data_IF_148656429100
#
_entry.id   IF_148656429100
#
_cell.length_a   1.000
_cell.length_b   1.000
_cell.length_c   1.000
_cell.angle_alpha   90.00
_cell.angle_beta   90.00
_cell.angle_gamma   90.00
#
_symmetry.space_group_name_H-M   'P 1'
#
loop_
_entity.id
_entity.type
_entity.pdbx_description
1 polymer ?
#
# COMPACT_ATOMS: atom_id res chain seq x y z
N UNK A 1 8.33 5.67 -10.26
CA UNK A 1 7.71 6.17 -8.87
C UNK A 1 7.26 4.96 -8.32
N UNK A 2 7.53 5.44 -6.91
CA UNK A 2 7.10 4.35 -6.17
C UNK A 2 5.55 4.90 -6.30
N UNK A 3 4.72 2.93 -6.47
CA UNK A 3 3.21 2.85 -6.55
C UNK A 3 2.29 3.81 -5.05
N UNK A 4 1.72 4.50 -5.09
CA UNK A 4 0.65 4.80 -4.53
C UNK A 4 0.18 3.71 -3.42
N UNK A 5 -0.21 3.93 -1.94
CA UNK A 5 -1.42 2.57 -1.64
C UNK A 5 -2.40 2.29 -1.97
N UNK A 6 -2.90 3.60 -2.78
CA UNK A 6 -4.27 3.20 -3.71
C UNK A 6 -3.53 2.38 -4.72
N UNK A 7 -2.82 2.23 -5.41
CA UNK A 7 -2.38 1.50 -7.01
C UNK A 7 -2.02 0.44 -5.70
N UNK A 8 -1.02 0.20 -4.58
CA UNK A 8 -0.85 -1.23 -4.70
C UNK A 8 -2.04 -1.86 -3.50
N UNK A 9 -3.35 -1.75 -3.21
CA UNK A 9 -4.54 -2.27 -2.90
C UNK A 9 -4.96 -2.49 -4.09
N UNK A 10 -5.27 -1.96 -5.10
CA UNK A 10 -6.30 -1.99 -6.26
C UNK A 10 -5.50 -3.32 -7.46
N UNK A 11 -3.97 -3.34 -7.55
CA UNK A 11 -2.97 -4.04 -7.44
C UNK A 11 -2.68 -5.66 -7.22
N UNK A 12 -4.04 -5.66 -5.83
CA UNK A 12 -3.75 -6.76 -5.05
C UNK A 12 -4.58 -8.21 -5.75
N UNK A 13 -3.78 -9.37 -6.37
CA UNK A 13 -5.18 -9.95 -6.89
C UNK A 13 -6.02 -10.49 -6.59
N UNK A 14 -7.27 -10.73 -6.88
CA UNK A 14 -8.22 -11.04 -6.70
C UNK A 14 -8.12 -12.49 -6.20
N UNK A 15 -7.99 -13.40 -7.71
CA UNK A 15 -7.51 -14.96 -7.45
C UNK A 15 -5.77 -15.22 -8.01
N UNK A 16 -4.66 -16.04 -7.48
CA UNK A 16 -3.44 -16.52 -7.32
C UNK A 16 -3.28 -17.49 -6.92
N UNK A 17 -1.98 -17.93 -6.71
CA UNK A 17 -2.13 -18.76 -5.77
C UNK A 17 -1.22 -18.17 -4.63
N UNK A 18 -1.24 -17.18 -4.42
CA UNK A 18 -0.95 -16.75 -2.97
C UNK A 18 -2.28 -16.56 -2.38
N UNK A 19 -3.08 -16.47 -3.33
CA UNK A 19 -4.79 -15.90 -2.39
C UNK A 19 -5.16 -17.66 -2.31
N UNK A 20 -5.15 -18.34 -3.11
CA UNK A 20 -5.31 -19.98 -2.84
C UNK A 20 -4.63 -20.52 -1.32
N UNK A 21 -3.58 -20.34 -1.26
CA UNK A 21 -2.74 -20.69 -0.45
C UNK A 21 -3.33 -20.03 0.77
N UNK A 22 -3.27 -18.77 1.42
CA UNK A 22 -4.02 -18.30 1.93
C UNK A 22 -5.61 -18.65 2.48
N UNK A 23 -6.24 -19.03 1.56
CA UNK A 23 -7.82 -19.41 1.75
C UNK A 23 -7.24 -21.09 2.25
N UNK A 24 -6.54 -22.40 1.95
CA UNK A 24 -6.19 -23.21 2.56
C UNK A 24 -5.87 -23.68 3.59
N UNK A 25 -5.28 -22.44 4.21
CA UNK A 25 -4.94 -22.12 5.61
C UNK A 25 -5.87 -21.72 6.65
N UNK A 26 -6.65 -21.03 6.04
CA UNK A 26 -8.09 -20.84 6.42
C UNK A 26 -8.45 -21.70 7.97
N UNK A 27 -8.44 -23.18 7.37
CA UNK A 27 -8.87 -24.17 8.72
C UNK A 27 -8.34 -24.14 10.52
N UNK A 28 -6.52 -23.30 10.01
CA UNK A 28 -6.26 -23.00 11.02
C UNK A 28 -6.32 -21.67 11.65
N UNK A 29 -7.00 -20.19 11.24
CA UNK A 29 -8.07 -19.25 11.77
C UNK A 29 -9.10 -18.96 10.88
N UNK A 30 -10.04 -20.06 11.00
CA UNK A 30 -11.42 -19.63 10.31
C UNK A 30 -11.85 -18.49 10.28
N UNK A 31 -12.01 -18.12 9.27
CA UNK A 31 -13.02 -16.09 9.26
C UNK A 31 -11.78 -15.22 9.35
N UNK A 32 -10.52 -15.60 9.63
CA UNK A 32 -9.82 -14.77 10.21
C UNK A 32 -9.46 -13.55 9.19
N UNK A 33 -9.28 -13.98 8.29
CA UNK A 33 -8.61 -13.43 6.72
C UNK A 33 -9.83 -13.27 5.74
N UNK A 34 -10.07 -12.31 4.93
CA UNK A 34 -10.84 -12.27 3.17
C UNK A 34 -9.61 -11.38 2.44
N UNK A 35 -9.62 -11.77 1.58
CA UNK A 35 -8.89 -11.02 0.51
C UNK A 35 -9.92 -9.74 -0.18
N UNK A 36 -9.38 -8.95 0.65
CA UNK A 36 -9.88 -7.57 0.14
C UNK A 36 -9.14 -7.02 -0.67
N UNK A 37 -9.23 -6.56 -1.72
CA UNK A 37 -8.80 -5.93 -3.04
C UNK A 37 -10.01 -4.71 -3.29
N UNK A 38 -9.18 -3.79 -4.04
CA UNK A 38 -9.55 -2.23 -4.20
C UNK A 38 -9.68 -1.39 -3.05
N UNK A 39 -9.49 -0.62 -3.04
CA UNK A 39 -8.63 0.31 -1.93
C UNK A 39 -10.71 1.08 -1.92
N UNK A 40 -11.00 1.49 -2.02
CA UNK A 40 -12.88 2.22 -1.74
C UNK A 40 -13.58 0.77 -0.99
N UNK A 41 -13.54 -0.47 -1.66
CA UNK A 41 -13.34 -1.68 -1.08
C UNK A 41 -13.59 -2.03 0.29
N UNK A 42 -11.71 -1.87 0.57
CA UNK A 42 -11.07 -1.64 1.56
C UNK A 42 -11.74 -0.49 2.91
N UNK A 43 -11.93 0.62 2.47
CA UNK A 43 -13.17 1.89 3.19
C UNK A 43 -14.00 1.26 3.59
N UNK A 44 -14.50 0.64 2.80
CA UNK A 44 -16.12 0.74 2.87
C UNK A 44 -16.20 -0.81 4.03
N UNK A 45 -15.43 -1.57 3.53
CA UNK A 45 -15.30 -2.98 4.74
C UNK A 45 -14.70 -2.53 6.03
N UNK A 46 -13.80 -1.81 5.94
CA UNK A 46 -12.84 -1.33 7.32
C UNK A 46 -14.04 -0.30 8.27
N UNK A 47 -14.51 0.39 7.67
CA UNK A 47 -15.41 1.49 8.09
C UNK A 47 -16.46 1.30 8.43
N UNK A 48 -16.76 0.82 7.37
CA UNK A 48 -19.14 0.38 6.80
C UNK A 48 -19.62 2.28 6.37
N UNK A 49 -18.61 2.93 5.91
CA UNK A 49 -18.51 4.08 5.66
C UNK A 49 -19.36 3.99 3.84
N UNK A 50 -20.73 4.36 3.64
CA UNK A 50 -20.95 4.49 2.26
C UNK A 50 -21.08 5.46 1.59
N UNK A 51 -21.16 6.77 2.11
CA UNK A 51 -21.11 8.00 1.66
C UNK A 51 -19.93 8.45 0.45
N UNK A 52 -20.39 8.44 -0.71
CA UNK A 52 -19.11 8.53 -2.01
C UNK A 52 -17.85 9.64 -1.27
N UNK A 53 -18.72 11.01 -0.62
CA UNK A 53 -18.10 12.12 -0.63
C UNK A 53 -17.28 11.94 0.84
N UNK A 54 -17.85 11.01 1.38
CA UNK A 54 -16.85 10.73 3.05
C UNK A 54 -15.76 9.79 2.26
N UNK A 55 -15.72 8.81 1.50
CA UNK A 55 -15.30 7.95 1.01
C UNK A 55 -14.01 8.08 0.19
N UNK A 56 -14.07 9.47 -0.68
CA UNK A 56 -13.24 10.33 -1.34
C UNK A 56 -12.44 11.12 -0.35
N UNK A 57 -12.60 11.77 0.49
CA UNK A 57 -12.61 12.57 1.75
C UNK A 57 -11.42 11.42 2.54
N UNK A 58 -11.79 10.26 2.89
CA UNK A 58 -10.68 8.71 3.46
C UNK A 58 -9.70 8.74 2.79
N UNK A 59 -10.02 8.64 1.20
CA UNK A 59 -8.76 8.24 -0.07
C UNK A 59 -8.15 9.24 0.22
N UNK A 60 -8.29 10.66 0.06
CA UNK A 60 -7.24 11.88 0.07
C UNK A 60 -6.66 11.87 1.30
N UNK A 61 -7.14 11.84 2.59
CA UNK A 61 -6.33 11.50 3.71
C UNK A 61 -5.82 10.55 3.84
N UNK A 62 -5.61 9.58 3.68
CA UNK A 62 -5.12 8.53 3.54
C UNK A 62 -3.38 8.34 2.29
N UNK A 63 -3.95 8.50 1.06
CA UNK A 63 -2.65 8.92 0.39
C UNK A 63 -1.66 10.45 0.93
N UNK A 64 -1.99 11.04 1.59
CA UNK A 64 -1.66 12.30 2.28
C UNK A 64 -0.61 11.48 3.25
N UNK A 65 -1.51 10.44 4.31
CA UNK A 65 -0.57 10.12 5.40
C UNK A 65 0.26 8.94 4.79
N UNK A 66 -0.20 8.20 3.96
CA UNK A 66 0.71 7.51 3.05
C UNK A 66 2.02 7.46 2.65
N UNK A 67 1.88 8.44 2.50
CA UNK A 67 3.46 10.01 1.59
C UNK A 67 4.52 10.03 2.87
N UNK A 68 3.58 10.84 4.22
CA UNK A 68 4.25 11.60 5.50
C UNK A 68 4.76 10.28 5.99
N UNK A 69 6.04 10.51 6.00
CA UNK A 69 7.76 10.23 6.33
C UNK A 69 7.63 9.41 7.64
N UNK A 70 6.56 10.56 8.75
CA UNK A 70 6.70 10.44 10.08
C UNK A 70 5.62 9.42 10.28
N UNK A 71 4.77 8.60 9.47
CA UNK A 71 4.12 7.82 9.51
C UNK A 71 4.70 6.20 9.54
N UNK A 72 5.50 6.42 8.45
CA UNK A 72 6.39 4.81 8.63
C UNK A 72 5.42 4.03 7.39
N UNK A 73 4.47 4.48 7.00
CA UNK A 73 3.70 3.52 6.16
C UNK A 73 4.80 3.06 4.62
N UNK A 74 4.88 3.86 4.17
CA UNK A 74 6.24 3.45 2.77
C UNK A 74 7.06 2.66 3.25
N UNK A 75 7.91 3.05 4.36
CA UNK A 75 9.04 1.82 4.58
C UNK A 75 8.11 0.49 5.26
N UNK A 76 6.98 0.36 6.13
CA UNK A 76 6.66 -1.24 5.76
C UNK A 76 6.38 -1.22 5.19
N UNK A 77 5.61 -1.09 3.54
CA UNK A 77 5.39 -1.46 2.17
C UNK A 77 7.28 -1.94 1.80
N UNK A 78 7.68 -1.28 1.71
CA UNK A 78 9.73 -1.32 1.40
C UNK A 78 9.73 -2.60 1.98
N UNK A 79 9.72 -2.88 3.28
CA UNK A 79 10.15 -3.51 3.83
C UNK A 79 9.58 -5.42 3.54
N UNK A 80 8.31 -5.27 3.30
CA UNK A 80 7.30 -6.33 2.81
C UNK A 80 7.48 -6.60 1.23
N UNK A 81 7.76 -5.88 0.78
CA UNK A 81 7.59 -6.09 -0.65
C UNK A 81 9.73 -7.04 -0.93
N UNK A 82 10.65 -6.13 -0.09
CA UNK A 82 12.12 -6.49 -0.14
C UNK A 82 12.00 -7.89 0.08
N UNK A 83 11.36 -8.52 1.52
CA UNK A 83 12.13 -9.81 2.01
C UNK A 83 11.19 -10.78 1.18
N UNK A 84 9.57 -10.49 0.24
CA UNK A 84 9.10 -11.55 -0.58
C UNK A 84 10.40 -11.62 -1.63
N UNK A 85 10.62 -9.85 -2.64
CA UNK A 85 11.37 -10.08 -3.77
C UNK A 85 12.55 -10.94 -3.74
N UNK A 86 13.42 -11.01 -2.58
CA UNK A 86 14.95 -11.48 -2.02
C UNK A 86 14.14 -12.74 -2.28
N UNK A 87 13.47 -13.86 -2.11
CA UNK A 87 13.19 -15.08 -2.08
C UNK A 87 13.15 -15.34 -3.83
N UNK A 88 12.47 -14.60 -4.43
CA UNK A 88 11.79 -14.72 -6.02
C UNK A 88 12.73 -14.35 -6.67
N UNK A 89 13.72 -13.59 -6.97
CA UNK A 89 14.47 -13.26 -7.73
C UNK A 89 15.51 -14.20 -8.50
N UNK A 90 15.58 -15.34 -7.46
CA UNK A 90 16.59 -16.14 -7.96
C UNK A 90 16.08 -17.22 -9.20
N UNK A 91 14.56 -17.48 -8.93
CA UNK A 91 13.92 -18.47 -9.65
C UNK A 91 13.66 -17.60 -10.71
N UNK A 92 13.30 -16.48 -10.95
CA UNK A 92 13.24 -15.61 -12.46
C UNK A 92 14.23 -15.71 -13.33
N UNK A 93 15.53 -15.74 -12.99
CA UNK A 93 16.91 -16.23 -13.96
C UNK A 93 16.50 -17.40 -14.31
N UNK A 94 16.52 -18.42 -13.30
CA UNK A 94 16.00 -19.71 -13.77
C UNK A 94 15.12 -20.01 -15.10
N UNK A 95 13.59 -19.36 -14.76
CA UNK A 95 12.83 -19.63 -15.65
C UNK A 95 13.24 -18.95 -17.41
N UNK A 96 13.67 -18.33 -17.16
CA UNK A 96 13.87 -16.83 -18.18
C UNK A 96 15.03 -18.01 -19.43
N UNK A 97 15.84 -18.64 -19.14
CA UNK A 97 16.39 -19.65 -19.91
C UNK A 97 15.56 -20.83 -20.24
N UNK A 98 14.69 -21.36 -20.33
CA UNK A 98 13.81 -21.91 -20.48
C UNK A 98 11.95 -22.04 -21.67
N UNK A 99 12.05 -20.36 -22.30
CA UNK A 99 11.08 -20.46 -22.99
C UNK A 99 11.47 -21.27 -24.73
N UNK A 100 11.29 -22.92 -24.09
CA UNK A 100 11.17 -23.44 -25.33
C UNK A 100 11.02 -24.78 -25.45
N UNK A 101 11.13 -25.69 -24.41
CA UNK A 101 10.95 -26.78 -24.22
C UNK A 101 9.95 -27.16 -23.54
N UNK A 102 9.02 -28.00 -24.20
CA UNK A 102 7.88 -28.72 -23.40
C UNK A 102 8.23 -30.09 -22.53
N UNK A 103 8.75 -29.40 -21.33
CA UNK A 103 9.21 -30.71 -20.56
C UNK A 103 9.36 -29.98 -19.04
N UNK A 104 8.19 -29.86 -18.25
CA UNK A 104 8.33 -29.75 -17.15
C UNK A 104 8.39 -28.52 -16.10
N UNK A 105 7.44 -27.67 -15.83
CA UNK A 105 8.03 -26.83 -15.33
C UNK A 105 8.55 -27.06 -14.01
N UNK A 106 8.68 -27.95 -13.24
CA UNK A 106 9.03 -28.74 -12.33
C UNK A 106 10.59 -28.67 -12.44
N UNK A 107 11.40 -28.62 -13.62
CA UNK A 107 12.72 -29.15 -13.73
C UNK A 107 14.14 -28.64 -12.80
N UNK A 108 13.13 -27.17 -12.45
CA UNK A 108 14.23 -26.38 -11.25
C UNK A 108 14.53 -27.18 -9.83
N UNK A 109 13.55 -28.02 -9.48
CA UNK A 109 13.20 -28.93 -8.08
C UNK A 109 14.52 -29.61 -8.16
N UNK A 110 15.22 -30.34 -9.36
CA UNK A 110 16.20 -31.19 -9.53
C UNK A 110 17.55 -31.09 -8.36
N UNK A 111 17.56 -29.59 -7.73
CA UNK A 111 18.95 -29.41 -7.11
C UNK A 111 18.20 -29.30 -5.52
N UNK A 112 17.05 -29.90 -4.78
CA UNK A 112 16.97 -30.24 -3.51
C UNK A 112 18.21 -30.26 -2.78
N UNK A 113 19.31 -29.59 -2.29
CA UNK A 113 20.22 -29.09 -2.25
C UNK A 113 20.37 -30.20 -0.37
N UNK A 114 21.25 -30.45 0.03
CA UNK A 114 21.38 -30.66 2.21
C UNK A 114 21.33 -29.59 2.42
N UNK A 115 21.20 -27.82 2.06
CA UNK A 115 21.41 -27.53 3.06
C UNK A 115 19.89 -26.31 3.10
N UNK A 116 18.95 -27.01 2.59
CA UNK A 116 17.37 -26.07 2.86
C UNK A 116 16.94 -25.97 4.42
N UNK A 117 17.72 -26.97 5.02
CA UNK A 117 17.00 -26.42 6.69
C UNK A 117 17.82 -24.86 7.20
N UNK A 118 19.07 -24.91 6.79
CA UNK A 118 19.80 -23.65 7.33
C UNK A 118 19.01 -22.61 6.54
N UNK A 119 18.93 -22.76 5.40
CA UNK A 119 18.44 -21.71 4.97
C UNK A 119 17.05 -20.97 5.15
N UNK A 120 16.12 -21.88 5.05
CA UNK A 120 14.93 -21.79 5.75
C UNK A 120 14.64 -21.14 6.95
N UNK A 121 15.26 -21.52 7.98
CA UNK A 121 15.62 -21.14 9.21
C UNK A 121 16.03 -20.01 9.45
N UNK A 122 17.12 -19.78 8.75
CA UNK A 122 17.42 -17.62 8.03
C UNK A 122 16.03 -17.18 7.87
N UNK A 123 15.90 -17.64 7.03
CA UNK A 123 14.43 -16.81 6.01
C UNK A 123 13.17 -16.42 7.01
N UNK A 124 12.94 -17.74 7.85
CA UNK A 124 11.69 -17.44 8.65
C UNK A 124 12.01 -16.35 9.94
N UNK A 125 13.33 -16.60 9.84
CA UNK A 125 13.98 -16.06 11.20
C UNK A 125 14.05 -14.55 10.64
N UNK A 126 14.40 -13.90 9.67
CA UNK A 126 14.49 -12.52 9.12
C UNK A 126 13.29 -12.34 8.80
N UNK A 127 11.86 -12.84 8.27
CA UNK A 127 10.74 -12.54 8.20
C UNK A 127 9.72 -12.20 9.63
N UNK A 128 10.30 -12.53 10.46
CA UNK A 128 9.73 -12.15 11.66
C UNK A 128 10.81 -11.05 12.26
N UNK A 129 12.37 -10.72 12.69
CA UNK A 129 13.04 -9.37 11.60
C UNK A 129 12.07 -8.26 11.49
N UNK A 130 11.56 -8.55 10.64
CA UNK A 130 11.36 -8.20 9.21
C UNK A 130 9.90 -7.17 9.96
N UNK A 131 9.08 -8.58 10.11
CA UNK A 131 7.44 -7.99 11.04
C UNK A 131 7.56 -7.14 12.56
N UNK A 132 8.44 -7.26 13.29
CA UNK A 132 8.98 -6.50 13.87
C UNK A 132 9.51 -5.22 13.66
N UNK A 133 9.86 -4.98 12.26
CA UNK A 133 10.53 -3.28 11.98
C UNK A 133 9.00 -2.61 11.86
N UNK A 134 8.63 -3.32 10.93
CA UNK A 134 7.30 -3.08 10.16
C UNK A 134 5.68 -2.92 10.99
N UNK A 135 6.04 -3.57 12.28
CA UNK A 135 5.26 -3.48 13.13
C UNK A 135 5.42 -2.14 13.86
N UNK A 136 7.05 -1.75 14.27
CA UNK A 136 7.41 -0.49 14.93
C UNK A 136 7.16 0.62 13.96
N UNK A 137 7.32 0.62 12.71
CA UNK A 137 6.90 1.75 11.91
C UNK A 137 5.59 2.03 11.95
N UNK A 138 5.02 0.92 11.44
CA UNK A 138 3.17 1.31 11.40
C UNK A 138 2.38 1.54 12.73
N UNK A 139 3.23 1.78 14.22
CA UNK A 139 2.52 2.03 15.54
C UNK A 139 3.17 3.30 15.83
N UNK A 140 4.46 3.65 15.41
CA UNK A 140 5.89 5.27 15.52
C UNK A 140 6.21 4.33 16.92
N UNK A 141 6.55 3.46 16.69
CA UNK A 141 7.41 2.83 17.49
C UNK A 141 9.04 3.44 17.71
N UNK A 142 9.67 3.95 18.21
CA UNK A 142 10.84 4.86 17.35
C UNK A 142 12.21 3.51 16.76
N UNK A 143 12.29 2.82 17.94
CA UNK A 143 13.02 1.59 17.74
C UNK A 143 12.65 0.16 17.78
N UNK A 144 13.05 -0.62 16.52
CA UNK A 144 12.49 -1.94 16.71
C UNK A 144 12.20 -2.82 18.19
N UNK A 145 10.99 -3.37 19.14
CA UNK A 145 10.63 -3.65 20.00
C UNK A 145 10.13 -4.98 19.92
N UNK A 146 11.01 -6.40 19.92
CA UNK A 146 10.49 -7.79 20.09
C UNK A 146 9.66 -7.75 20.79
N UNK A 147 9.77 -7.25 22.56
CA UNK A 147 8.86 -7.11 23.77
C UNK A 147 7.45 -6.96 23.21
N UNK A 148 7.60 -5.61 22.48
CA UNK A 148 6.83 -5.26 22.12
C UNK A 148 5.44 -5.37 21.44
N UNK A 149 5.88 -6.09 20.09
CA UNK A 149 5.39 -6.73 19.09
C UNK A 149 5.53 -8.32 19.80
N UNK A 150 5.62 -9.15 20.21
CA UNK A 150 5.59 -10.34 20.73
C UNK A 150 3.89 -10.19 21.81
N UNK A 151 3.89 -9.00 22.45
CA UNK A 151 2.44 -8.72 23.11
C UNK A 151 1.75 -7.96 21.93
N UNK A 152 1.41 -7.62 21.33
CA UNK A 152 0.28 -7.33 20.10
C UNK A 152 -0.02 -8.07 19.29
N UNK A 153 1.50 -8.93 18.90
CA UNK A 153 1.55 -10.83 18.32
C UNK A 153 -0.07 -11.80 19.10
N UNK A 154 0.14 -11.67 20.19
CA UNK A 154 -0.43 -12.22 21.09
C UNK A 154 -1.98 -11.75 21.39
N UNK A 155 -2.66 -10.15 21.35
CA UNK A 155 -3.54 -9.43 21.33
C UNK A 155 -4.32 -8.93 20.70
N UNK A 156 -3.85 -8.09 19.57
CA UNK A 156 -3.83 -7.14 18.87
C UNK A 156 -3.74 -8.01 17.41
N UNK A 157 -3.24 -9.11 16.92
CA UNK A 157 -3.00 -9.62 15.52
C UNK A 157 -4.28 -10.18 15.24
N UNK A 158 -4.58 -9.42 14.15
CA UNK A 158 -6.03 -10.13 13.34
C UNK A 158 -5.79 -9.77 11.99
N UNK A 159 -6.85 -10.38 11.13
CA UNK A 159 -7.22 -10.10 10.03
C UNK A 159 -5.78 -10.40 8.92
N UNK A 160 -5.16 -9.62 7.71
CA UNK A 160 -4.21 -9.94 7.20
C UNK A 160 -2.75 -9.90 8.11
N UNK A 161 -2.21 -9.38 9.04
CA UNK A 161 -1.59 -9.41 9.83
C UNK A 161 -1.52 -10.71 10.64
N UNK A 162 -2.30 -11.63 11.34
CA UNK A 162 -2.68 -12.76 11.88
C UNK A 162 -2.53 -13.18 11.02
N UNK A 163 -3.33 -13.80 9.81
CA UNK A 163 -2.68 -14.71 8.77
C UNK A 163 -1.59 -15.08 8.28
N UNK A 164 -0.95 -13.74 7.64
CA UNK A 164 0.49 -13.63 7.29
C UNK A 164 1.47 -14.24 8.45
N UNK A 165 1.23 -14.17 9.96
CA UNK A 165 1.97 -15.10 10.75
C UNK A 165 1.55 -16.15 10.77
N UNK A 166 0.74 -16.39 10.56
CA UNK A 166 -0.15 -17.87 10.49
C UNK A 166 0.68 -18.69 9.44
N UNK A 167 0.57 -18.00 7.69
CA UNK A 167 1.45 -18.61 6.62
C UNK A 167 2.78 -18.80 6.87
N UNK A 168 3.17 -17.73 7.68
CA UNK A 168 5.00 -18.33 8.11
C UNK A 168 5.12 -19.22 8.76
N UNK A 169 4.33 -19.26 9.60
CA UNK A 169 5.15 -21.15 10.87
C UNK A 169 4.46 -22.27 9.56
N UNK A 170 3.04 -21.63 8.66
CA UNK A 170 2.70 -23.39 7.90
C UNK A 170 3.90 -23.38 7.16
N UNK A 171 3.76 -22.22 5.88
CA UNK A 171 4.48 -22.53 4.79
C UNK A 171 6.52 -22.05 4.75
N UNK A 172 7.34 -21.60 5.74
CA UNK A 172 8.28 -21.15 6.20
C UNK A 172 8.60 -22.30 7.01
N UNK A 173 8.15 -22.08 8.25
CA UNK A 173 7.99 -23.63 9.45
C UNK A 173 7.92 -24.91 9.35
N UNK A 174 6.79 -25.07 8.97
CA UNK A 174 6.34 -26.69 10.04
C UNK A 174 6.36 -27.45 8.19
N UNK A 175 5.86 -26.90 7.03
CA UNK A 175 6.03 -27.90 6.05
C UNK A 175 7.70 -27.96 5.81
N UNK A 176 8.82 -27.09 5.67
CA UNK A 176 9.41 -27.19 4.96
C UNK A 176 10.42 -28.05 6.27
N UNK A 177 10.47 -27.91 7.57
CA UNK A 177 11.13 -27.93 8.73
C UNK A 177 10.57 -29.05 9.89
N UNK A 178 9.80 -29.54 9.22
CA UNK A 178 8.89 -30.33 10.00
C UNK A 178 8.10 -29.87 10.90
N UNK A 179 7.93 -30.74 12.38
CA UNK A 179 6.75 -30.36 13.65
C UNK A 179 7.69 -29.86 14.71
N UNK A 180 9.22 -29.94 14.60
CA UNK A 180 10.38 -29.49 15.36
C UNK A 180 11.50 -28.44 15.01
N UNK A 181 10.38 -27.52 14.21
CA UNK A 181 10.99 -26.40 13.31
C UNK A 181 11.91 -25.40 14.47
N UNK A 182 10.71 -25.26 15.58
CA UNK A 182 11.33 -24.10 16.20
C UNK A 182 12.59 -24.31 17.05
N UNK A 183 12.94 -25.72 17.51
CA UNK A 183 14.18 -26.46 17.42
C UNK A 183 15.29 -26.39 16.87
N UNK A 184 15.02 -26.36 15.39
CA UNK A 184 15.77 -26.51 13.92
C UNK A 184 16.10 -25.19 13.97
N UNK A 185 15.63 -24.02 13.98
CA UNK A 185 15.60 -22.87 13.96
C UNK A 185 16.08 -22.36 15.12
N UNK A 186 16.25 -22.47 16.11
CA UNK A 186 17.03 -22.09 17.20
C UNK A 186 17.90 -22.66 17.21
N UNK A 187 18.53 -23.76 16.89
CA UNK A 187 19.59 -24.42 16.88
C UNK A 187 20.39 -23.40 15.78
N UNK A 188 19.93 -23.40 15.15
CA UNK A 188 20.70 -22.97 13.39
C UNK A 188 20.86 -21.51 14.11
N UNK A 189 19.86 -20.86 13.92
CA UNK A 189 20.37 -18.87 14.33
C UNK A 189 21.45 -19.31 15.95
N UNK A 190 21.23 -19.93 16.87
CA UNK A 190 22.12 -20.04 18.18
C UNK A 190 23.90 -20.08 17.72
N UNK A 191 23.58 -20.95 16.69
CA UNK A 191 25.20 -22.12 16.58
C UNK A 191 25.58 -21.22 15.00
N UNK A 192 25.22 -20.45 14.14
CA UNK A 192 25.05 -19.74 13.01
C UNK A 192 26.97 -19.28 13.00
N UNK A 193 27.53 -19.68 11.91
CA UNK A 193 28.61 -18.13 12.13
C UNK A 193 27.59 -17.39 11.51
N UNK A 194 28.37 -15.71 11.77
CA UNK A 194 28.01 -14.77 10.87
C UNK A 194 28.32 -14.51 9.89
N UNK A 195 29.04 -15.47 9.14
CA UNK A 195 29.36 -15.33 7.83
C UNK A 195 28.28 -16.25 6.70
N UNK A 196 27.82 -17.26 8.09
CA UNK A 196 27.11 -18.04 7.02
C UNK A 196 25.37 -17.22 6.48
N UNK A 197 24.68 -16.65 7.97
CA UNK A 197 24.23 -15.41 7.81
C UNK A 197 24.18 -14.24 6.84
N UNK A 198 25.21 -13.72 7.29
CA UNK A 198 25.60 -12.54 6.00
C UNK A 198 26.02 -12.58 4.50
N UNK A 199 25.95 -14.20 3.90
CA UNK A 199 25.68 -14.82 2.80
C UNK A 199 24.50 -15.18 2.23
N UNK A 200 23.61 -14.84 2.89
CA UNK A 200 22.26 -15.23 2.87
C UNK A 200 21.44 -14.24 1.64
N UNK A 201 20.89 -13.94 1.09
CA UNK A 201 20.45 -13.16 -0.03
C UNK A 201 19.32 -12.65 0.32
N UNK A 202 18.37 -12.96 1.50
CA UNK A 202 17.78 -12.26 2.10
C UNK A 202 18.39 -11.57 2.92
N UNK A 203 19.26 -11.97 4.10
CA UNK A 203 19.74 -11.00 4.98
C UNK A 203 20.15 -9.94 4.10
N UNK A 204 21.15 -9.61 3.06
CA UNK A 204 21.30 -8.99 2.22
C UNK A 204 20.71 -7.66 1.70
N UNK A 205 19.54 -8.41 1.05
CA UNK A 205 18.55 -7.78 0.50
C UNK A 205 17.97 -6.57 1.84
N UNK A 206 17.50 -6.96 3.25
CA UNK A 206 16.89 -6.19 4.26
C UNK A 206 18.20 -5.85 5.08
N UNK A 207 19.36 -5.97 4.56
CA UNK A 207 20.57 -5.40 5.85
C UNK A 207 20.36 -3.92 6.25
N UNK A 208 20.26 -3.08 5.52
CA UNK A 208 19.87 -1.55 5.63
C UNK A 208 19.15 -1.55 6.74
N UNK A 209 17.88 -2.34 6.76
CA UNK A 209 17.06 -1.81 7.25
C UNK A 209 17.06 -2.74 9.05
N UNK A 210 17.96 -3.69 9.21
CA UNK A 210 17.97 -4.33 10.30
C UNK A 210 18.98 -3.26 11.00
N UNK A 211 18.41 -2.88 12.36
CA UNK A 211 19.72 -2.18 13.86
C UNK A 211 20.61 -2.95 14.26
N UNK A 212 21.39 -2.47 13.91
CA UNK A 212 22.99 -2.86 14.57
C UNK A 212 23.98 -2.35 13.60
N UNK A 213 25.00 -1.66 13.92
CA UNK A 213 25.93 -1.17 12.96
C UNK A 213 27.00 -2.33 12.17
N UNK A 214 26.86 -4.19 12.41
CA UNK A 214 27.97 -5.07 11.91
C UNK A 214 26.93 -5.89 11.91
N UNK A 215 27.25 -7.12 11.04
CA UNK A 215 26.50 -8.72 11.04
C UNK A 215 26.35 -9.07 12.48
N UNK A 216 27.18 -9.19 13.40
CA UNK A 216 26.92 -9.77 14.97
C UNK A 216 26.02 -9.02 15.17
N UNK A 217 25.69 -7.42 15.18
CA UNK A 217 24.59 -6.78 16.29
C UNK A 217 23.23 -7.25 15.31
N UNK A 218 23.07 -7.29 14.27
CA UNK A 218 22.13 -7.91 13.21
C UNK A 218 21.39 -9.25 13.69
N UNK A 219 22.32 -10.02 13.33
CA UNK A 219 22.25 -11.30 14.09
C UNK A 219 21.63 -11.61 15.40
N UNK A 220 22.09 -10.80 16.49
CA UNK A 220 21.44 -10.76 17.80
C UNK A 220 19.98 -10.03 17.63
N UNK A 221 20.15 -9.43 16.79
CA UNK A 221 18.65 -8.44 16.81
C UNK A 221 17.47 -9.68 16.32
N UNK A 222 18.24 -10.22 15.43
CA UNK A 222 17.73 -11.47 14.72
C UNK A 222 17.20 -12.54 15.44
N UNK A 223 17.86 -12.99 16.80
CA UNK A 223 17.68 -13.87 17.52
C UNK A 223 16.89 -13.87 18.79
N UNK A 224 17.31 -12.31 19.07
CA UNK A 224 16.05 -11.53 19.80
C UNK A 224 14.61 -11.58 19.25
N UNK A 225 14.16 -11.78 18.41
CA UNK A 225 13.32 -11.35 17.44
C UNK A 225 12.58 -12.55 17.61
N UNK A 226 13.60 -13.93 17.26
CA UNK A 226 12.82 -15.23 16.93
C UNK A 226 12.42 -15.76 18.81
N UNK A 227 13.09 -15.48 19.56
CA UNK A 227 12.96 -15.75 20.67
C UNK A 227 11.72 -15.12 21.28
N UNK A 228 11.51 -14.17 20.79
CA UNK A 228 10.49 -13.20 21.30
C UNK A 228 8.89 -13.96 20.95
N UNK A 229 9.00 -14.98 19.95
CA UNK A 229 7.40 -14.92 19.29
C UNK A 229 7.56 -16.40 19.43
N UNK A 230 8.73 -17.54 19.98
CA UNK A 230 8.89 -18.96 19.99
C UNK A 230 7.29 -19.46 20.61
N UNK A 231 6.90 -19.04 22.02
CA UNK A 231 6.16 -18.79 22.60
C UNK A 231 4.44 -19.30 22.11
N UNK A 232 4.15 -17.79 21.14
CA UNK A 232 3.46 -17.75 20.26
C UNK A 232 2.94 -19.13 19.06
N UNK A 233 3.60 -19.20 18.62
CA UNK A 233 4.49 -20.53 17.56
C UNK A 233 3.94 -21.60 18.40
N UNK A 234 4.48 -21.72 18.83
CA UNK A 234 4.39 -22.96 19.63
C UNK A 234 2.77 -23.36 20.34
N UNK A 235 2.27 -22.46 21.05
CA UNK A 235 0.87 -21.90 20.91
C UNK A 235 -0.07 -22.40 19.75
N UNK A 236 0.26 -21.58 18.50
CA UNK A 236 -0.31 -21.85 17.57
C UNK A 236 -0.29 -23.45 17.10
N UNK A 237 0.55 -24.03 17.09
CA UNK A 237 1.13 -25.42 16.75
C UNK A 237 -0.12 -26.34 17.41
N UNK A 238 0.09 -26.43 19.36
CA UNK A 238 -0.52 -27.13 20.40
C UNK A 238 -2.06 -26.87 20.12
N UNK A 239 -2.35 -25.47 19.77
CA UNK A 239 -3.76 -25.59 19.48
C UNK A 239 -4.65 -25.94 18.55
N UNK A 240 -3.79 -26.23 17.07
CA UNK A 240 -4.41 -26.25 15.97
C UNK A 240 -4.13 -28.01 15.82
N UNK A 241 -3.00 -28.26 16.29
CA UNK A 241 -2.86 -29.69 15.77
C UNK A 241 -1.86 -29.76 14.20
N UNK A 242 -1.68 -28.31 13.52
CA UNK A 242 -1.60 -28.24 12.60
C UNK A 242 0.32 -29.43 11.81
N UNK A 243 0.22 -29.78 10.92
CA UNK A 243 1.31 -30.55 10.70
C UNK A 243 1.55 -30.80 9.09
N UNK A 244 2.79 -31.14 8.78
CA UNK A 244 3.12 -31.05 7.37
C UNK A 244 2.17 -31.87 6.52
N UNK A 245 1.73 -32.72 6.86
CA UNK A 245 0.39 -33.47 6.39
C UNK A 245 -0.81 -32.48 5.96
N UNK A 246 -1.37 -32.30 7.01
CA UNK A 246 -2.81 -31.55 7.66
C UNK A 246 -2.41 -30.15 6.57
N UNK A 247 -1.23 -29.23 6.01
CA UNK A 247 -1.24 -28.37 5.23
C UNK A 247 -1.08 -28.93 3.62
N UNK A 248 -0.57 -29.88 3.46
CA UNK A 248 -0.68 -30.60 2.03
C UNK A 248 -1.85 -31.22 1.48
N UNK A 249 -2.76 -31.83 2.82
CA UNK A 249 -3.91 -32.22 2.55
C UNK A 249 -4.57 -31.18 1.65
N UNK A 250 -4.93 -30.41 2.62
CA UNK A 250 -5.61 -28.88 2.84
C UNK A 250 -5.03 -27.86 0.70
N UNK A 251 -3.80 -28.46 0.68
CA UNK A 251 -3.38 -27.58 -0.86
C UNK A 251 -3.69 -28.57 -1.91
N UNK A 252 -3.90 -29.93 -1.58
CA UNK A 252 -3.82 -30.77 -2.36
C UNK A 252 -5.44 -30.81 -3.33
N UNK A 253 -5.95 -29.68 -2.93
CA UNK A 253 -7.30 -29.53 -3.76
C UNK A 253 -7.02 -28.46 -4.82
N UNK A 254 -5.77 -28.01 -5.06
CA UNK A 254 -5.52 -27.19 -6.18
C UNK A 254 -4.03 -27.18 -6.68
N UNK A 255 -3.26 -27.85 -5.67
CA UNK A 255 -2.26 -28.21 -6.36
C UNK A 255 -1.81 -29.45 -6.43
N UNK A 256 -1.96 -30.47 -7.74
CA UNK A 256 -1.62 -31.40 -8.36
C UNK A 256 -0.14 -32.16 -7.76
N UNK A 257 0.39 -32.36 -6.94
CA UNK A 257 1.22 -32.81 -6.46
C UNK A 257 1.34 -33.88 -5.79
N UNK A 258 2.16 -34.46 -6.66
CA UNK A 258 2.90 -36.42 -6.15
C UNK A 258 2.68 -36.26 -4.44
N UNK A 259 1.70 -37.33 -4.46
CA UNK A 259 1.20 -37.40 -3.06
C UNK A 259 2.29 -37.57 -1.60
N UNK A 260 3.50 -37.76 -1.72
CA UNK A 260 4.84 -38.47 -1.19
C UNK A 260 5.55 -37.58 -0.98
N UNK A 261 5.72 -36.11 -1.48
CA UNK A 261 6.95 -35.04 -1.30
C UNK A 261 6.60 -33.44 -1.03
N UNK A 262 6.71 -33.44 0.45
CA UNK A 262 6.47 -32.45 1.06
C UNK A 262 7.37 -31.64 0.47
N UNK A 263 8.82 -31.56 0.68
CA UNK A 263 9.58 -30.68 -0.32
C UNK A 263 9.63 -30.04 -1.17
N UNK A 264 8.60 -30.68 -2.17
CA UNK A 264 8.26 -30.19 -3.39
C UNK A 264 7.09 -29.45 -3.48
N UNK A 265 6.40 -29.44 -2.25
CA UNK A 265 5.20 -28.72 -2.01
C UNK A 265 5.67 -27.15 -0.87
N UNK A 266 6.47 -27.38 -0.25
CA UNK A 266 7.40 -26.28 -0.03
C UNK A 266 8.28 -25.33 -0.92
N UNK A 267 8.68 -25.77 -1.66
CA UNK A 267 9.30 -25.07 -2.96
C UNK A 267 8.61 -24.64 -3.95
N UNK A 268 7.65 -25.26 -4.19
CA UNK A 268 6.85 -24.61 -4.68
C UNK A 268 5.93 -22.99 -4.11
N UNK A 269 5.51 -23.36 -2.96
CA UNK A 269 4.79 -22.47 -2.11
C UNK A 269 5.92 -21.19 -1.99
N UNK A 270 6.76 -21.44 -1.86
CA UNK A 270 7.88 -20.32 -1.57
C UNK A 270 8.09 -19.59 -3.18
N UNK A 271 8.58 -20.59 -3.83
CA UNK A 271 8.33 -19.78 -5.43
C UNK A 271 7.21 -19.16 -5.99
N UNK A 272 5.95 -19.54 -5.75
CA UNK A 272 4.71 -18.95 -6.38
C UNK A 272 3.94 -18.24 -5.28
N UNK A 273 4.28 -17.83 -4.31
CA UNK A 273 3.21 -17.22 -3.43
C UNK A 273 4.32 -16.05 -2.84
N UNK A 274 3.48 -14.91 -3.00
CA UNK A 274 3.98 -13.86 -2.37
C UNK A 274 3.27 -13.49 -1.50
N UNK A 275 3.15 -14.03 -0.28
CA UNK A 275 1.98 -13.94 0.90
C UNK A 275 2.32 -12.87 1.76
N UNK A 276 3.64 -12.60 1.97
CA UNK A 276 4.14 -11.72 2.96
C UNK A 276 4.02 -10.39 2.78
N UNK A 277 4.36 -9.94 1.03
CA UNK A 277 3.90 -9.11 0.51
C UNK A 277 2.40 -8.57 0.19
N UNK A 278 1.09 -9.75 0.01
CA UNK A 278 0.31 -9.09 -0.59
C UNK A 278 -0.70 -9.24 1.42
N UNK A 279 -0.24 -9.89 1.93
CA UNK A 279 -1.26 -9.40 3.56
C UNK A 279 -0.26 -8.25 3.71
N UNK A 280 0.88 -7.98 3.81
CA UNK A 280 1.64 -6.68 4.20
C UNK A 280 1.25 -5.31 4.07
N UNK A 281 0.18 -5.67 2.43
CA UNK A 281 0.02 -4.48 1.66
C UNK A 281 -1.29 -4.46 2.23
N UNK A 282 -2.42 -4.90 2.55
CA UNK A 282 -3.31 -5.21 3.12
C UNK A 282 -3.44 -5.10 4.63
N UNK A 283 -2.67 -4.83 5.64
CA UNK A 283 -2.18 -4.34 7.20
C UNK A 283 -1.92 -3.03 7.05
N UNK A 284 -0.88 -2.54 5.88
CA UNK A 284 -0.76 -1.08 5.57
C UNK A 284 -1.68 -0.08 5.47
N UNK A 285 -2.91 -0.69 3.94
CA UNK A 285 -3.88 -0.11 3.63
C UNK A 285 -5.02 0.07 4.74
N UNK A 286 -5.29 -1.01 5.40
CA UNK A 286 -6.24 -1.37 7.16
C UNK A 286 -5.69 0.02 8.22
N UNK A 287 -4.01 0.01 8.16
CA UNK A 287 -4.00 0.89 9.54
C UNK A 287 -4.07 2.40 8.77
N UNK A 288 -3.68 2.33 7.63
CA UNK A 288 -3.67 4.41 6.99
C UNK A 288 -5.41 4.35 7.00
N UNK A 289 -6.68 3.51 6.46
CA UNK A 289 -7.89 3.59 6.33
C UNK A 289 -8.30 4.43 7.78
N UNK A 290 -8.00 3.22 8.88
CA UNK A 290 -8.57 3.69 10.00
C UNK A 290 -8.19 5.25 10.62
N UNK A 291 -6.34 5.57 10.40
CA UNK A 291 -6.44 6.62 10.95
C UNK A 291 -6.88 7.91 9.87
N UNK A 292 -6.57 7.49 8.40
CA UNK A 292 -7.39 8.56 7.46
C UNK A 292 -9.06 8.78 8.33
N UNK A 293 -9.69 7.75 8.56
CA UNK A 293 -11.20 7.98 9.01
C UNK A 293 -11.21 8.63 10.41
N UNK A 294 -10.24 8.31 11.18
CA UNK A 294 -10.52 8.74 12.32
C UNK A 294 -10.28 10.25 12.06
N UNK A 295 -9.11 11.35 11.24
CA UNK A 295 -9.18 12.25 10.80
C UNK A 295 -10.30 12.96 10.22
N UNK A 296 -10.92 12.45 8.85
CA UNK A 296 -12.25 13.14 8.50
C UNK A 296 -13.30 12.62 8.99
N UNK A 297 -13.23 11.89 10.15
CA UNK A 297 -14.97 12.20 10.95
C UNK A 297 -14.82 13.07 12.15
N UNK A 298 -13.24 13.87 12.89
CA UNK A 298 -12.69 14.58 13.37
C UNK A 298 -13.00 16.06 12.67
N UNK A 299 -12.64 16.28 11.15
CA UNK A 299 -13.07 17.41 10.63
C UNK A 299 -14.35 17.64 10.27
N UNK A 300 -15.31 16.64 9.75
CA UNK A 300 -17.03 16.69 9.39
C UNK A 300 -17.25 17.49 10.68
N UNK A 301 -16.98 16.75 12.30
CA UNK A 301 -17.66 17.32 13.32
C UNK A 301 -17.30 18.30 13.61
N UNK A 302 -15.70 19.16 13.57
CA UNK A 302 -15.57 20.29 13.67
C UNK A 302 -16.22 21.40 12.29
N UNK A 303 -16.64 20.87 11.46
CA UNK A 303 -17.45 21.28 10.19
C UNK A 303 -18.71 21.68 10.95
N UNK A 304 -18.95 20.96 11.21
CA UNK A 304 -20.80 20.96 11.80
C UNK A 304 -20.67 21.70 13.13
N UNK A 305 -19.70 22.33 13.72
CA UNK A 305 -19.65 22.70 15.10
C UNK A 305 -19.06 24.34 15.24
N UNK A 306 -18.50 24.53 13.87
CA UNK A 306 -18.48 25.88 13.71
C UNK A 306 -19.78 26.84 13.73
N UNK A 307 -19.43 27.91 14.66
CA UNK A 307 -20.86 29.21 14.78
C UNK A 307 -20.83 29.88 12.90
N UNK A 308 -22.09 30.11 12.94
CA UNK A 308 -22.35 30.52 12.02
C UNK A 308 -22.06 32.19 12.10
N UNK A 309 -21.23 32.39 11.50
CA UNK A 309 -20.28 33.69 12.07
C UNK A 309 -20.76 34.79 11.06
N UNK A 310 -22.01 35.69 10.93
CA UNK A 310 -22.57 36.88 10.36
C UNK A 310 -21.35 37.55 10.91
N UNK A 311 -20.61 38.00 9.67
CA UNK A 311 -19.84 39.16 9.69
C UNK A 311 -20.09 39.76 7.92
N UNK A 312 -21.52 41.01 8.17
CA UNK A 312 -21.52 41.87 7.47
C UNK A 312 -20.27 43.02 7.92
N UNK A 313 -19.42 43.21 6.82
CA UNK A 313 -18.81 44.73 7.14
C UNK A 313 -18.09 44.92 5.03
N UNK A 314 -18.23 45.65 4.48
CA UNK A 314 -18.44 45.97 3.34
C UNK A 314 -16.78 46.65 2.91
N UNK A 315 -15.78 46.43 2.31
CA UNK A 315 -15.88 47.26 1.12
C UNK A 315 -15.19 46.27 -0.38
N UNK A 316 -15.68 45.95 -1.00
CA UNK A 316 -15.20 46.00 -2.67
C UNK A 316 -13.93 44.70 -3.69
N UNK A 317 -14.76 44.47 -4.58
CA UNK A 317 -14.09 43.34 -5.49
C UNK A 317 -14.15 42.11 -4.96
N UNK A 318 -15.36 41.35 -5.26
CA UNK A 318 -16.01 40.22 -4.86
C UNK A 318 -14.92 39.14 -5.75
N UNK A 319 -14.43 38.27 -5.29
CA UNK A 319 -14.66 36.59 -5.32
C UNK A 319 -14.05 35.57 -4.41
N UNK A 320 -14.83 35.50 -3.63
CA UNK A 320 -14.67 35.12 -2.53
C UNK A 320 -14.25 33.56 -2.60
N UNK A 321 -13.86 32.87 -3.88
CA UNK A 321 -13.37 31.50 -4.45
C UNK A 321 -12.22 31.11 -3.95
N UNK A 322 -11.15 31.97 -4.00
CA UNK A 322 -9.98 31.40 -3.36
C UNK A 322 -9.58 32.10 -1.81
N UNK A 323 -9.19 31.20 -0.94
CA UNK A 323 -9.22 31.60 0.34
C UNK A 323 -7.16 30.39 0.87
N UNK A 324 -6.62 31.35 1.89
CA UNK A 324 -5.91 30.47 2.52
C UNK A 324 -5.95 28.64 3.04
N UNK A 325 -5.21 28.25 2.75
CA UNK A 325 -5.92 26.68 3.04
C UNK A 325 -6.86 25.71 2.40
N UNK A 326 -7.28 26.41 1.61
CA UNK A 326 -8.30 25.86 0.28
C UNK A 326 -7.58 25.11 -0.53
N UNK A 327 -7.97 23.62 -0.94
CA UNK A 327 -7.75 22.94 -1.92
C UNK A 327 -8.38 23.29 -3.06
N UNK A 328 -7.71 23.40 -4.31
CA UNK A 328 -7.58 23.45 -5.52
C UNK A 328 -7.21 23.20 -6.83
N UNK A 329 -7.49 22.81 -7.68
CA UNK A 329 -6.85 21.91 -9.22
C UNK A 329 -5.90 23.34 -9.67
N UNK A 330 -4.59 22.89 -9.81
CA UNK A 330 -3.67 23.46 -10.70
C UNK A 330 -3.46 23.31 -12.09
N UNK A 331 -3.09 24.04 -13.20
CA UNK A 331 -2.73 23.59 -14.47
C UNK A 331 -1.56 23.42 -14.80
N UNK A 332 -1.09 22.40 -14.96
CA UNK A 332 0.38 22.10 -15.54
C UNK A 332 0.55 22.18 -17.00
N UNK A 333 1.12 23.46 -17.69
CA UNK A 333 0.85 23.55 -18.83
C UNK A 333 1.99 22.78 -19.70
N UNK A 334 3.04 21.87 -19.08
CA UNK A 334 4.38 20.84 -20.07
C UNK A 334 3.50 19.51 -19.43
N UNK A 335 2.43 19.40 -18.69
CA UNK A 335 1.89 17.75 -19.06
C UNK A 335 0.38 17.89 -19.49
N UNK A 336 0.07 19.30 -19.35
CA UNK A 336 -1.55 19.42 -19.80
C UNK A 336 -2.62 18.81 -19.06
N UNK A 337 -2.48 18.54 -17.68
CA UNK A 337 -3.31 18.26 -16.81
C UNK A 337 -3.42 18.96 -15.18
N UNK A 338 -4.45 19.06 -14.71
CA UNK A 338 -4.80 19.49 -13.66
C UNK A 338 -4.46 18.65 -12.25
N UNK A 339 -3.16 19.59 -11.53
CA UNK A 339 -2.64 18.90 -9.96
C UNK A 339 -3.36 19.53 -9.09
N UNK A 340 -3.68 18.93 -8.11
CA UNK A 340 -4.39 19.23 -6.65
C UNK A 340 -2.97 19.76 -5.87
N UNK A 341 -3.66 20.79 -5.21
CA UNK A 341 -2.49 21.86 -4.74
C UNK A 341 -3.22 22.50 -2.95
N UNK A 342 -2.86 22.91 -2.50
CA UNK A 342 -3.53 23.95 -0.90
C UNK A 342 -2.81 25.40 -1.08
N UNK A 343 -3.80 26.12 -1.05
CA UNK A 343 -3.38 28.08 -1.16
C UNK A 343 -2.35 28.03 0.02
N UNK A 344 -1.69 28.22 0.11
CA UNK A 344 -0.54 28.82 1.01
C UNK A 344 -0.47 30.02 1.70
N UNK A 345 -0.67 30.99 0.72
CA UNK A 345 -0.21 32.56 0.32
C UNK A 345 -1.40 32.98 -0.63
N UNK A 346 -1.46 33.92 -0.63
CA UNK A 346 -2.51 35.07 -1.41
C UNK A 346 -1.76 36.53 -1.20
N UNK A 347 -1.47 36.88 -2.98
CA UNK A 347 -1.04 38.38 -3.19
C UNK A 347 -1.46 38.54 -4.37
N UNK A 348 -2.56 39.51 -4.19
CA UNK A 348 -3.64 40.03 -5.43
C UNK A 348 -3.83 38.96 -6.03
N UNK A 349 -3.81 38.61 -7.62
CA UNK A 349 -3.76 37.73 -8.02
C UNK A 349 -3.13 36.68 -8.08
N UNK A 350 -2.12 36.16 -7.12
CA UNK A 350 -1.33 35.51 -7.15
C UNK A 350 -1.38 34.51 -6.33
N UNK A 351 -1.44 32.97 -6.25
CA UNK A 351 -1.32 32.16 -5.19
C UNK A 351 -0.34 31.33 -5.12
N UNK A 352 0.27 31.35 -3.77
CA UNK A 352 1.29 30.24 -3.59
C UNK A 352 0.99 28.90 -3.09
N UNK A 353 1.48 28.06 -4.12
CA UNK A 353 0.45 26.86 -3.91
C UNK A 353 1.46 25.81 -3.03
N UNK A 354 0.88 24.92 -2.44
CA UNK A 354 1.70 23.48 -2.22
C UNK A 354 0.89 22.52 -2.61
N UNK A 355 1.61 21.91 -3.90
CA UNK A 355 1.45 20.31 -4.34
C UNK A 355 1.22 19.51 -3.57
N UNK A 356 0.16 18.63 -3.68
CA UNK A 356 -0.84 17.61 -2.93
C UNK A 356 -0.07 16.44 -2.92
N UNK A 357 1.36 15.76 -1.92
CA UNK A 357 1.84 14.94 -2.83
C UNK A 357 3.86 14.89 -3.15
N UNK A 358 3.86 15.99 -3.09
CA UNK A 358 4.76 17.24 -3.53
C UNK A 358 5.64 17.73 -2.29
N UNK A 359 7.15 17.12 -2.90
CA UNK A 359 7.94 18.20 -1.47
C UNK A 359 7.76 19.71 -1.91
N UNK A 360 7.92 20.61 -0.83
CA UNK A 360 8.09 21.96 -1.08
C UNK A 360 9.15 22.42 -1.75
N UNK A 361 9.84 21.88 -2.39
CA UNK A 361 10.58 22.17 -3.48
C UNK A 361 9.80 22.22 -4.98
N UNK A 362 8.45 22.28 -5.10
CA UNK A 362 7.69 22.07 -5.93
C UNK A 362 6.36 23.19 -5.96
N UNK A 363 6.63 24.18 -4.62
CA UNK A 363 6.02 25.19 -4.19
C UNK A 363 5.87 26.28 -5.01
N UNK A 364 5.05 26.58 -5.28
CA UNK A 364 5.09 28.12 -6.85
C UNK A 364 3.92 29.19 -6.40
N UNK A 365 3.85 30.42 -7.42
CA UNK A 365 3.01 31.25 -6.96
C UNK A 365 2.43 30.75 -8.37
N UNK A 366 0.81 30.59 -8.70
CA UNK A 366 0.58 30.52 -9.85
C UNK A 366 -0.94 31.45 -10.31
N UNK A 367 -1.02 31.81 -10.92
CA UNK A 367 -1.76 33.09 -11.58
C UNK A 367 -3.17 32.48 -11.29
N UNK A 368 -4.38 33.58 -11.70
CA UNK A 368 -5.75 33.27 -11.53
C UNK A 368 -6.12 32.11 -12.83
N UNK A 369 -5.77 32.29 -13.62
CA UNK A 369 -5.66 31.19 -14.61
C UNK A 369 -5.75 30.02 -14.76
N UNK A 370 -4.58 29.55 -14.34
CA UNK A 370 -4.40 28.26 -14.13
C UNK A 370 -4.71 27.68 -12.53
N UNK A 371 -5.56 28.27 -11.62
CA UNK A 371 -6.68 27.73 -10.86
C UNK A 371 -7.39 27.50 -10.94
N UNK A 372 -7.99 26.18 -10.37
CA UNK A 372 -9.40 26.25 -10.23
C UNK A 372 -9.92 25.54 -9.18
N UNK A 373 -11.38 25.72 -8.43
CA UNK A 373 -11.97 25.02 -7.70
C UNK A 373 -12.83 24.09 -8.16
N UNK A 374 -13.20 22.96 -8.21
CA UNK A 374 -13.76 21.77 -8.13
C UNK A 374 -14.98 21.75 -6.77
N UNK A 375 -15.94 22.46 -7.75
CA UNK A 375 -17.23 21.75 -6.64
C UNK A 375 -17.84 21.16 -7.38
N UNK A 376 -17.84 19.58 -6.86
CA UNK A 376 -18.58 18.61 -7.49
C UNK A 376 -19.73 18.23 -7.26
N UNK A 377 -20.50 19.16 -6.36
CA UNK A 377 -21.89 19.39 -5.47
C UNK A 377 -22.61 19.47 -6.95
N UNK A 378 -22.51 20.55 -7.99
CA UNK A 378 -23.38 21.32 -8.86
C UNK A 378 -22.71 20.81 -10.18
N UNK A 379 -21.68 19.80 -10.37
CA UNK A 379 -20.94 18.98 -11.41
C UNK A 379 -21.93 18.00 -11.97
N UNK A 380 -22.12 18.17 -13.50
CA UNK A 380 -22.62 17.14 -14.53
C UNK A 380 -21.91 15.59 -14.37
N UNK A 381 -21.77 14.57 -15.30
CA UNK A 381 -22.00 13.37 -15.13
C UNK A 381 -19.97 13.94 -16.04
N UNK A 382 -19.56 14.65 -16.00
CA UNK A 382 -18.32 14.37 -16.60
C UNK A 382 -17.68 15.63 -15.81
N UNK A 383 -17.98 15.95 -14.73
CA UNK A 383 -17.60 16.26 -13.46
C UNK A 383 -17.30 17.83 -13.40
N UNK A 384 -17.99 18.74 -14.70
CA UNK A 384 -17.92 19.93 -14.71
C UNK A 384 -19.32 20.59 -14.58
N UNK A 385 -19.21 22.21 -13.84
CA UNK A 385 -20.61 23.08 -13.41
C UNK A 385 -20.27 24.11 -14.00
N UNK A 386 -21.39 24.74 -13.91
CA UNK A 386 -21.66 26.11 -14.31
C UNK A 386 -20.52 26.94 -13.83
N UNK A 387 -19.78 27.75 -13.63
CA UNK A 387 -19.00 28.71 -12.95
C UNK A 387 -17.65 28.01 -13.13
N UNK A 388 -17.19 26.87 -13.28
CA UNK A 388 -16.31 26.39 -12.98
C UNK A 388 -15.15 26.58 -14.53
N UNK A 389 -13.86 27.10 -13.92
CA UNK A 389 -12.76 27.53 -14.92
C UNK A 389 -12.21 25.77 -15.52
N UNK A 390 -11.80 26.19 -16.80
CA UNK A 390 -11.45 25.34 -17.30
C UNK A 390 -10.69 24.78 -18.43
N UNK A 391 -9.55 24.26 -19.08
CA UNK A 391 -8.85 24.67 -20.28
C UNK A 391 -9.21 24.23 -21.73
N UNK A 392 -9.76 25.19 -22.74
CA UNK A 392 -10.23 24.52 -24.08
C UNK A 392 -9.31 24.65 -25.02
N UNK A 393 -8.83 23.25 -25.55
CA UNK A 393 -8.16 23.70 -26.59
C UNK A 393 -8.33 23.54 -27.96
N UNK A 394 -7.39 24.52 -28.88
CA UNK A 394 -8.22 25.12 -29.74
C UNK A 394 -6.98 24.81 -31.20
N UNK A 395 -7.50 23.84 -32.24
CA UNK A 395 -6.61 22.81 -33.15
C UNK A 395 -5.86 23.71 -34.25
N UNK A 396 -6.34 25.39 -34.18
CA UNK A 396 -5.77 26.48 -35.65
C UNK A 396 -4.29 26.18 -34.65
N UNK A 397 -4.40 26.87 -33.31
CA UNK A 397 -3.18 27.74 -32.46
C UNK A 397 -2.38 26.50 -32.01
N UNK A 398 -2.95 25.52 -31.35
CA UNK A 398 -2.34 23.83 -30.79
C UNK A 398 -2.24 24.34 -29.77
N UNK A 399 -2.89 25.08 -29.09
CA UNK A 399 -2.83 25.58 -27.73
C UNK A 399 -4.10 25.33 -26.62
N UNK A 400 -4.13 25.56 -25.48
CA UNK A 400 -4.80 25.80 -24.40
C UNK A 400 -5.25 26.82 -23.99
N UNK A 401 -6.25 27.42 -23.69
CA UNK A 401 -7.27 28.56 -23.52
C UNK A 401 -7.59 28.45 -22.56
N UNK A 402 -7.52 29.42 -21.18
CA UNK A 402 -8.38 29.57 -19.82
C UNK A 402 -9.61 30.19 -20.28
N UNK A 403 -10.78 29.48 -19.91
CA UNK A 403 -12.38 29.47 -20.00
C UNK A 403 -13.13 29.24 -18.91
N UNK A 404 -14.32 29.63 -18.91
CA UNK A 404 -15.48 29.62 -17.50
C UNK A 404 -16.32 29.02 -18.72
N UNK A 405 -16.75 28.02 -17.69
CA UNK A 405 -18.64 27.54 -17.91
C UNK A 405 -19.57 28.55 -17.87
N UNK A 406 -20.20 29.07 -18.49
CA UNK A 406 -21.30 29.72 -18.43
C UNK A 406 -22.79 29.07 -18.22
N UNK A 407 -22.74 27.85 -19.30
CA UNK A 407 -23.69 27.14 -19.74
C UNK A 407 -23.60 25.46 -19.67
N UNK A 408 -24.81 24.72 -19.46
CA UNK A 408 -24.18 23.29 -19.88
C UNK A 408 -25.51 23.01 -20.32
N UNK A 409 -25.37 22.17 -21.30
CA UNK A 409 -26.73 21.07 -22.06
C UNK A 409 -25.99 19.71 -22.73
N UNK A 410 -26.57 19.02 -21.55
CA UNK A 410 -25.98 17.93 -21.97
C UNK A 410 -24.72 17.11 -21.82
N UNK A 411 -23.98 17.33 -23.10
CA UNK A 411 -22.51 16.98 -22.94
C UNK A 411 -21.98 18.16 -23.62
N UNK A 412 -22.96 19.20 -23.93
CA UNK A 412 -21.80 20.72 -24.25
C UNK A 412 -22.05 21.72 -23.57
N UNK A 413 -20.89 22.60 -23.56
CA UNK A 413 -20.39 23.72 -22.45
C UNK A 413 -20.27 24.81 -23.62
N UNK A 414 -20.76 25.82 -22.70
CA UNK A 414 -21.22 27.18 -23.34
C UNK A 414 -19.80 27.67 -22.84
N UNK A 415 -18.37 27.90 -23.34
CA UNK A 415 -17.49 28.74 -22.94
C UNK A 415 -17.30 30.17 -23.03
N UNK A 416 -17.10 30.57 -21.76
CA UNK A 416 -16.51 32.36 -21.99
C UNK A 416 -14.98 32.40 -21.18
N UNK A 417 -14.44 32.74 -22.79
CA UNK A 417 -12.90 32.84 -22.72
C UNK A 417 -12.12 34.09 -21.80
N UNK A 418 -11.01 33.89 -20.82
CA UNK A 418 -10.52 34.80 -19.81
C UNK A 418 -9.75 35.49 -20.56
N UNK A 419 -10.17 36.84 -20.36
CA UNK A 419 -8.94 37.51 -21.24
C UNK A 419 -9.48 38.00 -22.87
N UNK A 420 -10.66 37.45 -23.52
CA UNK A 420 -11.36 37.93 -24.44
C UNK A 420 -12.72 38.16 -24.70
N UNK A 421 -12.68 39.04 -25.69
CA UNK A 421 -13.92 39.86 -25.44
C UNK A 421 -15.55 38.58 -25.66
N UNK A 422 -16.33 38.95 -25.98
CA UNK A 422 -18.41 37.57 -25.80
C UNK A 422 -17.82 36.98 -27.62
N UNK A 423 -17.29 37.83 -28.75
CA UNK A 423 -17.16 37.23 -29.69
C UNK A 423 -16.73 36.05 -29.83
N UNK A 424 -15.93 35.58 -29.15
CA UNK A 424 -15.34 34.21 -28.88
C UNK A 424 -15.79 32.98 -28.10
N UNK A 425 -17.49 33.54 -27.77
CA UNK A 425 -17.37 32.48 -26.52
C UNK A 425 -18.46 31.53 -27.77
N UNK A 426 -18.11 30.35 -27.11
CA UNK A 426 -18.78 29.43 -27.62
C UNK A 426 -19.16 27.73 -27.03
N UNK A 427 -19.67 27.00 -28.18
CA UNK A 427 -19.84 25.63 -27.73
C UNK A 427 -19.42 24.71 -27.98
N UNK A 428 -18.63 23.34 -26.77
CA UNK A 428 -17.42 22.95 -26.98
C UNK A 428 -18.21 21.74 -26.52
N UNK A 429 -17.31 19.96 -26.80
CA UNK A 429 -17.72 19.01 -26.49
C UNK A 429 -16.88 18.56 -25.08
N UNK A 430 -17.05 17.80 -24.54
CA UNK A 430 -16.39 17.50 -23.10
C UNK A 430 -15.11 17.37 -23.37
N UNK A 431 -14.65 16.54 -24.47
CA UNK A 431 -13.47 16.24 -25.02
C UNK A 431 -12.27 17.57 -25.58
N UNK A 432 -12.95 18.59 -25.58
CA UNK A 432 -12.21 19.72 -25.76
C UNK A 432 -12.00 20.41 -24.73
N UNK A 433 -12.35 19.90 -23.49
CA UNK A 433 -11.95 20.52 -22.36
C UNK A 433 -11.19 19.93 -21.50
N UNK A 434 -10.32 20.42 -20.05
CA UNK A 434 -9.74 19.64 -19.01
C UNK A 434 -10.10 20.44 -17.83
#
# INVERSE_FOLDING_TARGET
>A
MDKSIIQLVDELPADNITVKVLKALDYVAPGEWNNLVGFDNNIRAITGESDAKVIQKIRDRAVALYYDPQNGYQSAIKVYQIIDKADTAMATAALANKVGEKIGFLSFLSNLTPKADVTQSIDLALKIAVEIIAFCKLNGIPQPNPQQFANSLANNYQNASLMRMIALVCIDGILPLGPDFLAKIQSVISGADTSAVAQNPVFLAVNNSLPGNNPTDKLGFINQSFNSVQGWMNSLVSKTGITPQSISSHLGNFIQIADDNLDFVAAFLDQTTNYYEHTGIQTVARSVILQAYTLVKEEIKQEAQKPIQDVSSAAKSDNTQYTVSKTVEIWDGDEEDWYQGTIEKIQGDQFYIHYLGYGSSYDEWVGEDDIRTRDLRSADDNGYAVGQKVKCWDDDQEAWYSATIQQIQGHQYFLRYIGYDSSYDEWVDSDEIR
#
